data_IF_828425648457
#
_entry.id   IF_828425648457
#
_cell.length_a   1.000
_cell.length_b   1.000
_cell.length_c   1.000
_cell.angle_alpha   90.00
_cell.angle_beta   90.00
_cell.angle_gamma   90.00
#
_symmetry.space_group_name_H-M   'P 1'
#
loop_
_entity.id
_entity.type
_entity.pdbx_description
1 polymer ?
#
# COMPACT_ATOMS: atom_id res chain seq x y z
N UNK A 1 -30.14 25.28 -4.31
CA UNK A 1 -28.77 25.81 -3.83
C UNK A 1 -28.21 24.91 -4.32
N UNK A 2 -26.66 25.59 -5.35
CA UNK A 2 -26.29 25.19 -6.05
C UNK A 2 -25.69 23.56 -5.54
N UNK A 3 -25.39 22.24 -6.11
CA UNK A 3 -24.82 21.24 -6.28
C UNK A 3 -23.64 21.01 -6.62
N UNK A 4 -22.51 22.56 -6.56
CA UNK A 4 -21.09 22.53 -6.81
C UNK A 4 -20.24 21.26 -6.93
N UNK A 5 -19.65 20.50 -7.32
CA UNK A 5 -18.60 20.43 -8.07
C UNK A 5 -17.81 20.11 -6.86
N UNK A 6 -17.90 18.79 -6.10
CA UNK A 6 -17.30 17.91 -5.47
C UNK A 6 -16.75 17.15 -6.23
N UNK A 7 -15.23 17.59 -6.87
CA UNK A 7 -14.11 17.76 -7.77
C UNK A 7 -13.20 16.96 -6.37
N UNK A 8 -13.99 15.65 -5.85
CA UNK A 8 -13.34 14.86 -4.61
C UNK A 8 -11.72 13.96 -5.87
N UNK A 9 -11.05 14.73 -5.95
CA UNK A 9 -9.49 14.60 -6.57
C UNK A 9 -9.31 13.47 -5.59
N UNK A 10 -9.10 12.28 -5.68
CA UNK A 10 -8.35 11.45 -5.17
C UNK A 10 -6.56 11.39 -5.64
N UNK A 11 -5.87 12.15 -6.41
CA UNK A 11 -4.96 12.28 -6.30
C UNK A 11 -3.90 12.21 -5.70
N UNK A 12 -4.04 12.33 -4.65
CA UNK A 12 -3.15 12.23 -3.03
C UNK A 12 -2.73 10.35 -3.04
N UNK A 13 -3.63 9.76 -3.72
CA UNK A 13 -3.20 8.25 -3.40
C UNK A 13 -2.27 8.36 -3.98
N UNK A 14 -1.96 8.51 -5.59
CA UNK A 14 -1.33 8.69 -6.39
C UNK A 14 -0.11 9.34 -5.69
N UNK A 15 0.21 10.44 -5.32
CA UNK A 15 0.95 11.21 -4.88
C UNK A 15 2.26 10.25 -3.78
N UNK A 16 1.11 9.96 -3.02
CA UNK A 16 1.61 8.66 -1.71
C UNK A 16 2.45 7.82 -1.84
N UNK A 17 1.64 6.96 -2.87
CA UNK A 17 2.46 5.82 -3.29
C UNK A 17 3.74 5.86 -3.89
N UNK A 18 3.90 7.38 -4.66
CA UNK A 18 5.14 7.34 -5.38
C UNK A 18 6.22 7.41 -4.84
N UNK A 19 5.69 8.33 -3.36
CA UNK A 19 7.26 8.31 -2.28
C UNK A 19 7.77 7.25 -2.18
N UNK A 20 6.94 6.11 -1.55
CA UNK A 20 6.77 5.23 -0.38
C UNK A 20 7.67 3.90 -1.56
N UNK A 21 7.54 4.00 -2.99
CA UNK A 21 8.23 3.54 -4.01
C UNK A 21 9.83 4.23 -4.47
N UNK A 22 9.85 4.91 -4.25
CA UNK A 22 10.90 5.72 -4.37
C UNK A 22 11.92 5.48 -3.33
N UNK A 23 11.79 5.47 -2.38
CA UNK A 23 12.48 4.93 -0.70
C UNK A 23 12.68 3.72 -0.98
N UNK A 24 11.79 2.71 -1.16
CA UNK A 24 12.16 1.49 -0.89
C UNK A 24 12.82 1.17 -2.43
N UNK A 25 13.29 1.87 -3.20
CA UNK A 25 14.21 1.74 -4.26
C UNK A 25 16.12 2.13 -4.02
N UNK A 26 15.79 3.54 -3.30
CA UNK A 26 16.93 4.14 -2.55
C UNK A 26 17.72 3.19 -1.55
N UNK A 27 16.81 2.66 -0.81
CA UNK A 27 17.64 1.77 0.57
C UNK A 27 18.08 0.35 -0.62
N UNK A 28 17.65 -0.13 -1.56
CA UNK A 28 18.22 -1.56 -2.55
C UNK A 28 19.49 -0.70 -2.34
N UNK A 29 19.62 0.55 -3.49
CA UNK A 29 20.86 0.70 -3.94
C UNK A 29 21.97 0.84 -2.82
N UNK A 30 21.59 1.58 -1.80
CA UNK A 30 22.50 1.64 -0.67
C UNK A 30 23.33 -0.16 -0.19
N UNK A 31 22.32 -0.47 -0.35
CA UNK A 31 22.95 -2.45 0.54
C UNK A 31 23.57 -2.81 -0.37
N UNK A 32 23.11 -2.81 -1.77
CA UNK A 32 24.44 -3.47 -2.92
C UNK A 32 25.89 -2.96 -3.22
N UNK A 33 25.93 -1.73 -2.62
CA UNK A 33 27.20 -0.97 -2.23
C UNK A 33 28.32 -1.55 -0.87
N UNK A 34 27.56 -2.20 -0.05
CA UNK A 34 27.84 -2.57 1.04
C UNK A 34 28.09 -3.95 1.64
N UNK A 35 27.63 -4.60 0.23
CA UNK A 35 27.60 -6.30 0.36
C UNK A 35 28.74 -6.95 -0.24
N UNK A 36 29.99 -7.29 0.08
CA UNK A 36 30.68 -8.35 -0.59
C UNK A 36 31.46 -8.76 -0.10
N UNK A 37 30.65 -10.20 0.54
CA UNK A 37 31.29 -11.63 1.24
C UNK A 37 30.23 -12.69 1.61
N UNK A 38 29.67 -13.61 0.78
CA UNK A 38 29.39 -14.45 1.21
C UNK A 38 28.44 -15.28 0.09
N UNK A 39 29.05 -16.86 0.21
CA UNK A 39 28.58 -17.60 -1.13
C UNK A 39 27.25 -18.56 -0.12
N UNK A 40 26.50 -19.02 -1.53
CA UNK A 40 25.47 -20.29 -1.56
C UNK A 40 25.23 -21.05 -0.70
N UNK A 41 23.64 -20.76 -0.70
CA UNK A 41 23.32 -22.51 -0.55
C UNK A 41 22.74 -22.34 1.33
N UNK A 42 21.73 -21.18 2.08
CA UNK A 42 21.64 -21.26 3.53
C UNK A 42 20.21 -20.57 3.44
N UNK A 43 19.56 -21.34 4.66
CA UNK A 43 18.35 -20.95 5.01
C UNK A 43 17.88 -19.20 4.73
N UNK A 44 16.47 -18.58 4.28
CA UNK A 44 15.75 -17.41 4.60
C UNK A 44 16.35 -16.90 5.86
N UNK A 45 17.45 -15.46 6.03
CA UNK A 45 17.88 -14.99 7.02
C UNK A 45 17.13 -13.99 7.57
N UNK A 46 15.62 -14.27 8.58
CA UNK A 46 14.89 -13.48 9.41
C UNK A 46 16.58 -12.61 10.69
N UNK A 47 15.71 -11.29 9.95
CA UNK A 47 16.88 -10.09 11.12
C UNK A 47 16.45 -9.16 10.70
N UNK A 48 16.94 -7.96 11.59
CA UNK A 48 16.87 -6.65 11.82
C UNK A 48 18.00 -6.16 10.67
N UNK A 49 17.34 -4.57 10.41
CA UNK A 49 18.86 -3.64 9.64
C UNK A 49 18.36 -2.55 10.04
N UNK A 50 19.37 -1.51 10.61
CA UNK A 50 18.46 -0.24 10.99
C UNK A 50 19.71 0.52 9.38
N UNK A 51 19.10 1.43 8.75
CA UNK A 51 19.44 2.05 7.75
C UNK A 51 20.01 3.71 8.33
N UNK A 52 21.27 4.30 7.44
CA UNK A 52 21.28 5.54 7.51
C UNK A 52 20.50 7.02 7.78
N UNK A 53 19.29 6.98 6.70
CA UNK A 53 18.34 7.49 7.03
C UNK A 53 17.69 7.19 8.48
N UNK A 54 17.94 6.11 9.22
CA UNK A 54 16.65 6.03 10.57
C UNK A 54 15.79 5.17 10.45
N UNK A 55 15.67 4.80 9.19
CA UNK A 55 14.91 3.82 9.15
C UNK A 55 15.07 2.36 9.14
N UNK A 56 14.08 1.54 9.85
CA UNK A 56 14.52 0.26 10.15
C UNK A 56 13.70 -0.67 9.55
N UNK A 57 14.22 -2.15 9.45
CA UNK A 57 13.56 -3.53 8.73
C UNK A 57 13.41 -4.60 9.49
N UNK A 58 12.95 -4.90 9.86
CA UNK A 58 13.08 -6.37 10.52
C UNK A 58 12.10 -7.77 9.98
N UNK A 59 12.62 -8.86 9.17
CA UNK A 59 11.99 -9.50 8.59
C UNK A 59 13.06 -10.53 7.74
N UNK A 60 12.65 -11.04 6.45
CA UNK A 60 13.23 -11.65 5.93
C UNK A 60 14.08 -11.53 4.93
N UNK A 61 15.19 -11.92 4.61
CA UNK A 61 16.40 -11.72 3.50
C UNK A 61 16.21 -13.00 2.48
N UNK A 62 16.28 -12.45 1.63
CA UNK A 62 16.98 -13.49 0.32
C UNK A 62 18.68 -13.67 0.63
N UNK A 63 19.13 -14.33 -0.46
CA UNK A 63 20.59 -14.72 -0.16
C UNK A 63 21.61 -13.20 -1.39
N UNK A 64 20.68 -12.32 -2.05
CA UNK A 64 21.57 -11.67 -1.92
C UNK A 64 21.41 -10.16 -1.29
N UNK A 65 20.80 -10.75 0.14
CA UNK A 65 20.87 -9.25 1.20
C UNK A 65 19.68 -8.18 0.99
N UNK A 66 18.51 -8.25 -0.09
CA UNK A 66 17.22 -8.05 -0.06
C UNK A 66 16.11 -8.32 0.75
N UNK A 67 15.56 -7.31 0.74
CA UNK A 67 14.20 -8.01 1.78
C UNK A 67 13.43 -9.06 0.85
N UNK A 68 12.88 -9.82 1.92
CA UNK A 68 11.76 -10.63 1.02
C UNK A 68 10.85 -11.17 1.71
N UNK A 69 9.92 -12.40 1.63
CA UNK A 69 9.15 -12.40 2.95
C UNK A 69 8.35 -11.70 3.33
N UNK A 70 8.00 -11.81 4.41
CA UNK A 70 7.05 -11.69 5.45
C UNK A 70 8.51 -10.30 5.90
N UNK A 71 7.88 -8.86 6.45
CA UNK A 71 8.61 -8.48 7.03
C UNK A 71 7.92 -6.58 7.63
N UNK A 72 8.64 -6.34 8.30
CA UNK A 72 7.91 -4.25 8.83
C UNK A 72 9.29 -4.17 8.35
N UNK A 73 8.62 -2.56 7.84
CA UNK A 73 9.46 -1.42 7.18
C UNK A 73 8.98 -0.60 8.25
N UNK A 74 9.61 0.69 8.66
CA UNK A 74 9.65 1.35 9.48
C UNK A 74 10.53 2.60 8.56
N UNK A 75 9.70 3.60 7.95
CA UNK A 75 10.48 4.84 7.54
C UNK A 75 10.98 5.66 8.42
N UNK A 76 12.06 6.43 8.26
CA UNK A 76 12.24 7.64 9.02
C UNK A 76 11.06 8.97 9.62
N UNK A 77 10.50 9.03 8.31
CA UNK A 77 9.39 9.72 8.72
C UNK A 77 8.03 9.21 9.23
N UNK A 78 8.13 7.87 9.75
CA UNK A 78 7.14 7.46 10.74
C UNK A 78 6.27 6.71 9.68
N UNK A 79 6.14 6.56 8.27
CA UNK A 79 5.11 5.45 7.61
C UNK A 79 5.90 4.14 7.88
N UNK A 80 4.78 3.05 8.10
CA UNK A 80 4.99 2.10 8.41
C UNK A 80 4.68 1.05 7.25
N UNK A 81 5.16 0.24 6.67
CA UNK A 81 4.57 -0.87 6.00
C UNK A 81 5.07 -2.23 6.77
N UNK A 82 3.56 -3.46 7.00
CA UNK A 82 3.65 -4.31 7.04
C UNK A 82 3.30 -5.53 5.84
N UNK A 83 3.84 -6.62 5.89
CA UNK A 83 3.41 -7.63 4.39
C UNK A 83 4.61 -7.85 3.71
N UNK A 84 4.08 -8.59 2.68
CA UNK A 84 5.17 -9.24 2.28
C UNK A 84 6.25 -8.25 0.96
N UNK A 85 7.59 -9.22 0.84
CA UNK A 85 8.56 -7.84 0.11
C UNK A 85 8.66 -9.18 -1.05
N UNK A 86 9.14 -8.92 -2.48
CA UNK A 86 9.76 -9.73 -3.37
C UNK A 86 11.30 -8.24 -3.38
N UNK A 87 12.76 -8.85 -3.70
CA UNK A 87 13.69 -8.21 -3.83
C UNK A 87 13.70 -6.71 -3.68
N UNK A 88 13.35 -6.74 -2.12
CA UNK A 88 13.37 -5.19 -1.70
C UNK A 88 12.26 -4.41 -1.73
N UNK A 89 10.99 -4.95 -2.22
CA UNK A 89 9.88 -3.96 -3.00
C UNK A 89 8.89 -4.70 -2.12
N UNK A 90 7.59 -3.92 -1.62
CA UNK A 90 6.57 -4.68 -1.29
C UNK A 90 6.17 -5.09 -2.48
N UNK A 91 5.44 -6.21 -1.87
CA UNK A 91 4.26 -7.51 -3.06
C UNK A 91 3.26 -7.71 -2.06
N UNK A 92 2.26 -8.55 -2.90
CA UNK A 92 1.70 -9.25 -2.07
C UNK A 92 0.55 -8.61 -1.66
N UNK A 93 0.05 -9.05 -0.08
CA UNK A 93 -0.85 -8.49 0.40
C UNK A 93 0.31 -7.58 1.86
N UNK A 94 -0.45 -7.04 2.37
CA UNK A 94 0.17 -5.99 3.31
C UNK A 94 -0.52 -5.08 3.96
N UNK A 95 -0.37 -3.79 4.67
CA UNK A 95 -0.87 -3.20 5.53
C UNK A 95 0.20 -1.53 5.40
N UNK A 96 -0.37 -0.46 5.02
CA UNK A 96 0.45 0.27 4.91
C UNK A 96 0.02 1.90 5.85
N UNK A 97 0.51 2.05 6.74
CA UNK A 97 -0.02 3.32 7.45
C UNK A 97 1.05 4.40 7.03
N UNK A 98 0.78 5.99 7.44
CA UNK A 98 1.01 7.34 7.41
C UNK A 98 0.81 7.61 8.43
N UNK A 99 1.75 9.08 8.56
CA UNK A 99 2.39 9.74 10.21
C UNK A 99 0.92 10.67 9.88
N UNK A 100 0.35 10.83 9.01
CA UNK A 100 -0.98 11.36 8.96
C UNK A 100 -1.99 10.78 9.09
N UNK A 101 -2.09 10.14 9.56
CA UNK A 101 -3.20 8.44 9.68
C UNK A 101 -4.21 8.01 8.46
N UNK A 102 -3.34 8.69 7.16
CA UNK A 102 -4.05 7.91 6.08
C UNK A 102 -3.36 6.06 6.39
N UNK A 103 -4.10 5.42 5.44
CA UNK A 103 -3.60 4.53 5.55
C UNK A 103 -4.63 3.02 4.22
N UNK A 104 -3.49 2.00 3.57
CA UNK A 104 -3.80 1.25 2.46
C UNK A 104 -3.25 0.09 3.46
N UNK A 105 -4.96 -0.72 3.00
CA UNK A 105 -4.65 -2.32 3.06
C UNK A 105 -5.25 -3.25 1.50
N UNK A 106 -4.24 -3.87 1.55
CA UNK A 106 -4.52 -4.59 0.28
C UNK A 106 -3.19 -5.22 -0.35
N UNK A 107 -3.62 -5.22 -1.49
CA UNK A 107 -2.41 -5.52 -2.95
C UNK A 107 -1.06 -4.89 -2.84
N UNK A 108 -0.21 -5.45 -3.33
CA UNK A 108 1.02 -4.68 -3.58
C UNK A 108 2.03 -5.38 -4.92
N UNK A 109 2.30 -4.09 -5.84
CA UNK A 109 2.94 -5.20 -6.77
C UNK A 109 4.07 -3.89 -7.38
N UNK A 110 5.31 -4.37 -7.12
CA UNK A 110 6.25 -3.56 -7.06
C UNK A 110 6.45 -2.33 -6.49
N UNK A 111 6.15 -2.34 -5.20
CA UNK A 111 6.18 -1.08 -4.43
C UNK A 111 4.90 -0.40 -4.73
N UNK A 112 4.09 -0.21 -5.61
CA UNK A 112 3.24 0.00 -5.45
C UNK A 112 1.18 -0.36 -4.70
N UNK A 113 0.68 0.00 -4.76
CA UNK A 113 -0.94 -0.56 -4.58
C UNK A 113 -0.97 -0.82 -5.88
N UNK A 114 -1.96 -1.76 -5.93
CA UNK A 114 -2.77 -2.61 -6.64
C UNK A 114 -3.78 -3.55 -6.09
N UNK A 115 -4.21 -3.94 -7.86
CA UNK A 115 -5.61 -5.16 -7.26
C UNK A 115 -6.14 -4.51 -6.25
N UNK A 116 -6.77 -4.99 -5.54
CA UNK A 116 -8.28 -5.08 -4.55
C UNK A 116 -7.92 -4.43 -3.26
N UNK A 117 -7.67 -3.60 -2.90
CA UNK A 117 -7.90 -2.88 -1.47
C UNK A 117 -8.53 -1.76 -0.91
N UNK A 118 -8.21 -1.02 0.35
CA UNK A 118 -8.83 -0.49 1.05
C UNK A 118 -8.25 0.58 1.16
N UNK A 119 -8.14 2.21 0.92
CA UNK A 119 -7.65 3.78 1.25
C UNK A 119 -8.21 4.11 2.17
N UNK A 120 -7.74 4.68 3.07
CA UNK A 120 -8.07 5.60 4.08
C UNK A 120 -7.34 6.87 4.20
N UNK A 121 -7.93 8.13 3.36
CA UNK A 121 -7.43 8.91 4.00
C UNK A 121 -7.11 9.82 5.19
N UNK A 122 -6.44 10.68 5.12
CA UNK A 122 -5.84 11.35 6.48
C UNK A 122 -7.46 12.27 7.11
N UNK A 123 -8.37 12.78 5.70
CA UNK A 123 -9.55 13.69 5.91
C UNK A 123 -10.44 12.49 6.82
N UNK A 124 -10.39 11.41 6.52
CA UNK A 124 -11.59 10.59 6.84
C UNK A 124 -12.33 9.91 6.31
N UNK A 125 -11.97 10.29 4.50
CA UNK A 125 -12.41 9.81 3.33
C UNK A 125 -12.11 8.09 2.95
N UNK A 126 -12.85 7.09 2.76
CA UNK A 126 -12.60 5.72 2.26
C UNK A 126 -12.57 5.08 1.11
N UNK A 127 -11.68 4.65 -0.09
CA UNK A 127 -11.96 4.26 -0.64
C UNK A 127 -12.33 2.73 -0.59
N UNK A 128 -12.85 1.95 -1.53
CA UNK A 128 -12.83 0.18 -1.46
C UNK A 128 -13.08 0.00 -3.43
N UNK A 129 -12.17 -1.19 -3.51
CA UNK A 129 -12.20 -1.09 -4.92
C UNK A 129 -10.67 -1.65 -5.94
N UNK A 130 -10.61 -1.32 -6.39
CA UNK A 130 -9.25 -1.79 -7.46
C UNK A 130 -8.42 -0.17 -7.43
N UNK A 131 -7.35 -0.91 -7.79
CA UNK A 131 -5.90 -0.17 -7.74
C UNK A 131 -4.85 -0.53 -9.06
N UNK A 132 -4.26 0.45 -9.50
CA UNK A 132 -3.14 0.19 -10.69
C UNK A 132 -2.09 0.90 -10.68
N UNK A 133 -1.12 0.75 -9.95
CA UNK A 133 0.34 1.79 -10.34
C UNK A 133 0.14 3.03 -9.04
N UNK A 134 -0.48 2.33 -8.01
CA UNK A 134 -0.82 3.32 -6.62
C UNK A 134 -1.61 4.27 -7.19
N UNK A 135 -2.66 3.97 -7.87
CA UNK A 135 -3.81 5.01 -8.31
C UNK A 135 -4.80 4.00 -8.29
N UNK A 136 -6.24 5.08 -7.65
CA UNK A 136 -7.43 4.09 -7.95
C UNK A 136 -7.49 4.01 -9.57
N UNK A 137 -8.17 2.83 -9.58
CA UNK A 137 -8.48 2.96 -11.04
C UNK A 137 -9.18 1.29 -11.20
N UNK A 138 -10.24 1.58 -11.85
CA UNK A 138 -11.38 0.41 -12.04
C UNK A 138 -12.31 0.45 -10.76
N UNK A 139 -13.89 -0.34 -10.65
CA UNK A 139 -14.89 -0.59 -9.87
C UNK A 139 -14.70 -0.22 -8.52
N UNK A 140 -14.84 0.67 -7.85
CA UNK A 140 -15.05 0.59 -6.20
C UNK A 140 -15.89 1.51 -5.52
N UNK A 141 -16.07 2.22 -4.83
CA UNK A 141 -16.99 3.10 -3.59
C UNK A 141 -16.30 3.72 -3.18
N UNK A 142 -16.57 5.05 -2.78
CA UNK A 142 -15.87 6.19 -2.09
C UNK A 142 -17.32 6.47 -1.05
N UNK A 143 -16.46 6.19 0.04
CA UNK A 143 -17.61 6.54 1.56
C UNK A 143 -16.58 8.08 2.31
N UNK A 144 -17.44 9.15 2.24
CA UNK A 144 -17.12 10.60 2.96
C UNK A 144 -16.95 10.15 4.67
N UNK A 145 -16.28 11.35 4.81
CA UNK A 145 -16.06 11.45 6.46
C UNK A 145 -17.52 11.17 6.90
N UNK A 146 -18.46 11.46 6.76
CA UNK A 146 -19.68 11.34 7.38
C UNK A 146 -20.51 10.31 7.13
N UNK A 147 -19.83 9.00 6.53
CA UNK A 147 -20.44 7.55 6.42
C UNK A 147 -21.21 7.57 5.32
N UNK A 148 -21.27 8.84 4.87
CA UNK A 148 -22.18 8.49 3.54
C UNK A 148 -21.27 8.34 2.03
N UNK A 149 -21.85 7.86 1.11
CA UNK A 149 -21.38 7.34 -0.31
C UNK A 149 -21.65 8.78 -1.03
N UNK A 150 -22.43 9.63 -0.56
CA UNK A 150 -22.72 11.07 -1.35
C UNK A 150 -24.07 10.54 -2.03
N UNK A 151 -24.71 11.84 -2.55
CA UNK A 151 -26.22 11.72 -3.46
C UNK A 151 -25.81 11.97 -4.99
N UNK A 152 -26.14 11.33 -6.16
CA UNK A 152 -25.86 10.00 -6.03
C UNK A 152 -24.84 9.36 -5.26
N UNK A 153 -24.98 8.24 -5.16
CA UNK A 153 -24.04 7.22 -4.46
C UNK A 153 -22.55 6.99 -5.28
N UNK A 154 -21.57 7.86 -4.78
CA UNK A 154 -20.10 7.17 -5.47
C UNK A 154 -19.75 6.26 -5.94
N UNK A 155 -20.30 4.96 -6.28
CA UNK A 155 -20.13 3.56 -6.55
C UNK A 155 -20.12 3.49 -7.95
N UNK A 156 -18.87 2.89 -8.37
CA UNK A 156 -18.88 3.31 -10.21
C UNK A 156 -17.23 3.04 -10.60
N UNK A 157 -17.18 3.32 -12.34
CA UNK A 157 -15.73 2.94 -12.03
C UNK A 157 -14.90 4.64 -12.57
N UNK A 158 -13.67 4.30 -11.70
CA UNK A 158 -13.14 5.09 -11.52
C UNK A 158 -11.56 4.88 -12.71
N UNK A 159 -10.84 6.28 -12.87
CA UNK A 159 -9.66 6.17 -13.74
C UNK A 159 -9.20 7.37 -13.62
N UNK A 160 -7.34 7.21 -13.13
CA UNK A 160 -6.27 8.07 -12.65
C UNK A 160 -7.21 8.92 -11.48
N UNK A 161 -7.49 8.47 -10.80
CA UNK A 161 -8.31 8.98 -9.62
C UNK A 161 -9.53 9.76 -10.11
N UNK A 162 -10.49 9.77 -10.98
CA UNK A 162 -11.20 10.23 -11.57
C UNK A 162 -12.53 9.41 -11.56
N UNK A 163 -13.76 10.13 -10.61
CA UNK A 163 -15.08 8.91 -10.88
C UNK A 163 -15.87 9.13 -12.72
N UNK A 164 -15.30 8.34 -13.38
CA UNK A 164 -15.85 8.16 -14.29
C UNK A 164 -17.19 7.76 -15.33
N UNK A 165 -17.68 6.53 -14.27
CA UNK A 165 -19.46 5.81 -14.59
C UNK A 165 -19.81 5.85 -13.26
N UNK A 166 -20.77 5.71 -13.25
CA UNK A 166 -22.11 5.23 -11.99
C UNK A 166 -22.26 3.98 -12.39
N UNK A 167 -22.00 3.26 -11.39
CA UNK A 167 -22.64 1.37 -11.40
C UNK A 167 -22.31 1.02 -10.49
N UNK A 168 -23.33 0.19 -9.66
CA UNK A 168 -23.16 -0.15 -8.21
C UNK A 168 -22.37 -1.70 -9.00
N UNK A 169 -21.14 -2.08 -8.28
CA UNK A 169 -19.87 -2.73 -8.06
C UNK A 169 -20.36 -3.58 -6.58
N UNK A 170 -20.59 -4.02 -6.16
CA UNK A 170 -20.88 -5.12 -4.77
C UNK A 170 -19.55 -6.22 -5.17
N UNK A 171 -19.68 -6.71 -5.47
CA UNK A 171 -18.56 -7.66 -5.79
C UNK A 171 -17.28 -7.61 -5.50
N UNK A 172 -16.91 -6.44 -6.27
CA UNK A 172 -15.70 -5.61 -6.40
C UNK A 172 -15.40 -4.81 -5.10
N UNK A 173 -16.29 -4.33 -4.34
CA UNK A 173 -15.92 -4.15 -2.77
C UNK A 173 -16.43 -5.12 -1.75
N UNK A 174 -16.68 -5.90 -1.99
CA UNK A 174 -16.39 -7.24 -0.93
C UNK A 174 -14.89 -8.22 -1.36
N UNK A 175 -14.25 -8.21 -2.78
CA UNK A 175 -13.02 -8.46 -2.54
C UNK A 175 -12.14 -7.14 -2.22
N UNK A 176 -12.36 -6.25 -2.06
CA UNK A 176 -11.54 -5.29 -1.81
C UNK A 176 -11.72 -5.24 -0.08
N UNK A 177 -12.38 -5.54 0.44
CA UNK A 177 -12.97 -5.96 2.27
C UNK A 177 -12.34 -7.08 2.10
N UNK A 178 -12.17 -8.06 1.42
CA UNK A 178 -11.48 -9.82 2.16
C UNK A 178 -10.09 -9.64 1.87
N UNK A 179 -9.89 -8.67 0.81
CA UNK A 179 -8.14 -8.62 0.15
C UNK A 179 -7.67 -7.38 1.71
N UNK A 180 -8.38 -6.68 2.05
CA UNK A 180 -7.71 -6.08 3.30
C UNK A 180 -7.92 -6.89 4.69
N UNK A 181 -8.72 -7.80 4.57
CA UNK A 181 -9.02 -8.38 5.85
C UNK A 181 -7.55 -9.40 5.96
N UNK A 182 -7.80 -10.42 4.85
CA UNK A 182 -6.55 -11.04 4.51
C UNK A 182 -5.02 -10.42 4.60
N UNK A 183 -4.67 -9.19 4.93
CA UNK A 183 -3.93 -8.33 4.91
C UNK A 183 -3.54 -8.15 6.16
N UNK A 184 -4.22 -7.96 6.80
CA UNK A 184 -4.67 -7.66 8.38
C UNK A 184 -4.05 -9.22 9.33
N UNK A 185 -4.59 -9.73 8.68
CA UNK A 185 -4.32 -10.96 9.45
C UNK A 185 -2.99 -11.52 9.24
N UNK A 186 -2.35 -11.29 7.83
CA UNK A 186 -0.77 -11.68 7.65
C UNK A 186 0.06 -10.64 8.66
N UNK A 187 -0.51 -9.45 8.93
CA UNK A 187 0.57 -8.16 9.56
C UNK A 187 0.00 -8.11 11.24
N UNK A 188 -0.36 -9.16 11.81
CA UNK A 188 -0.94 -9.19 13.06
C UNK A 188 -0.19 -10.03 14.01
N UNK A 189 0.49 -11.07 12.97
CA UNK A 189 0.99 -12.22 13.62
C UNK A 189 2.88 -12.45 13.10
N UNK A 190 3.83 -11.20 13.84
CA UNK A 190 4.95 -11.09 13.49
C UNK A 190 5.67 -11.73 14.85
N UNK A 191 5.40 -13.38 14.28
CA UNK A 191 7.04 -14.36 15.25
C UNK A 191 6.59 -14.88 16.56
#
# INVERSE_FOLDING_TARGET
MAMDDYDDDMSSVGVTTARIENQQQQQQQHYHQQGQNQSSGGPVKVGGWRYEDASRYIGEWNQRGQKHGIGHLQFADGTRYDGQFQEGLSQGLGCLWFPDGAKYEGEFHQGWFHGNGIFWRADGMKYEGEFRGGKIWGWGLLTFQDFTHGFPRNEGFFQDCRFMRKRRCPDVVQRAQKCALMARSQCEHPY
#
